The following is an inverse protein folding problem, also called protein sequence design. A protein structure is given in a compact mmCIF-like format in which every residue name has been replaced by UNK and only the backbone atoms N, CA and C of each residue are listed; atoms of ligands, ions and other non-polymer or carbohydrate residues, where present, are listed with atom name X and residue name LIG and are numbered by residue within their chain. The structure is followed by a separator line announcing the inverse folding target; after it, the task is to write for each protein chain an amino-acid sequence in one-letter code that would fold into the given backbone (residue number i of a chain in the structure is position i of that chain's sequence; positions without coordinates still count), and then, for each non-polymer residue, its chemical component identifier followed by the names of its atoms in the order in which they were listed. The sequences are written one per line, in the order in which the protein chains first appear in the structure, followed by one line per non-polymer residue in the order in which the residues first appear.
data_IF_190457697865
#
_entry.id   IF_190457697865
#
_cell.length_a   1.000
_cell.length_b   1.000
_cell.length_c   1.000
_cell.angle_alpha   90.00
_cell.angle_beta   90.00
_cell.angle_gamma   90.00
#
_symmetry.space_group_name_H-M   'P 1'
#
loop_
_entity.id
_entity.type
_entity.pdbx_description
1 polymer ?
#
# COMPACT_ATOMS: atom_id res chain seq x y z
N UNK A 1 -6.72 -0.86 -9.29
CA UNK A 1 -7.46 -0.81 -10.60
C UNK A 1 -6.28 -1.45 -11.36
N UNK A 2 -6.66 -2.50 -11.82
CA UNK A 2 -5.52 -3.57 -13.09
C UNK A 2 -5.22 -2.46 -14.26
N UNK A 3 -3.93 -2.84 -13.91
CA UNK A 3 -3.11 -1.95 -15.28
C UNK A 3 -3.06 -2.81 -16.28
N UNK A 4 -4.03 -4.34 -16.48
CA UNK A 4 -4.17 -4.75 -17.51
C UNK A 4 -5.81 -5.07 -18.19
N UNK A 5 -6.17 -4.21 -19.02
CA UNK A 5 -7.69 -4.65 -19.51
C UNK A 5 -8.10 -5.71 -19.61
N UNK A 6 -7.75 -6.71 -20.12
CA UNK A 6 -7.98 -7.86 -19.94
C UNK A 6 -7.01 -9.38 -19.29
N UNK A 7 -7.14 -9.16 -17.94
CA UNK A 7 -6.76 -10.02 -16.86
C UNK A 7 -6.76 -11.78 -17.85
N UNK A 8 -8.00 -12.09 -18.22
CA UNK A 8 -8.35 -13.55 -18.60
C UNK A 8 -7.34 -13.53 -20.08
N UNK A 9 -7.55 -12.74 -20.85
CA UNK A 9 -6.65 -12.95 -21.65
C UNK A 9 -5.20 -12.99 -21.88
N UNK A 10 -4.76 -12.51 -21.13
CA UNK A 10 -3.45 -12.52 -20.56
C UNK A 10 -2.53 -13.43 -20.06
N UNK A 11 -3.62 -14.05 -19.37
CA UNK A 11 -3.63 -16.11 -18.53
C UNK A 11 -3.32 -16.61 -19.63
N UNK A 12 -4.11 -16.59 -20.70
CA UNK A 12 -4.47 -16.98 -21.65
C UNK A 12 -3.33 -17.53 -22.59
N UNK A 13 -2.38 -16.14 -23.09
CA UNK A 13 -1.85 -15.79 -24.08
C UNK A 13 -0.16 -16.67 -23.24
N UNK A 14 -0.24 -16.57 -22.10
CA UNK A 14 0.71 -16.53 -21.14
C UNK A 14 0.80 -18.52 -20.97
N UNK A 15 -0.30 -18.64 -21.02
CA UNK A 15 -0.33 -20.50 -20.90
C UNK A 15 0.30 -20.68 -22.28
N UNK A 16 -0.08 -20.54 -23.45
CA UNK A 16 0.12 -20.88 -24.69
C UNK A 16 1.68 -20.38 -25.10
N UNK A 17 2.15 -18.97 -24.71
CA UNK A 17 3.28 -18.91 -24.75
C UNK A 17 4.55 -20.12 -23.88
N UNK A 18 4.17 -20.80 -22.84
CA UNK A 18 5.19 -21.56 -21.74
C UNK A 18 4.55 -22.83 -22.03
N UNK A 19 3.27 -23.01 -22.61
CA UNK A 19 2.87 -24.48 -22.40
C UNK A 19 2.86 -24.88 -21.47
N UNK A 20 2.13 -24.26 -20.39
CA UNK A 20 2.37 -24.64 -18.94
C UNK A 20 0.84 -23.93 -18.19
N UNK A 21 0.52 -24.43 -16.99
CA UNK A 21 -0.80 -23.62 -16.96
C UNK A 21 -0.65 -22.49 -16.05
N UNK A 22 -1.31 -21.54 -16.09
CA UNK A 22 -1.34 -20.21 -15.17
C UNK A 22 -1.63 -19.64 -14.62
N UNK A 23 -1.49 -19.49 -13.43
CA UNK A 23 -2.24 -18.27 -12.21
C UNK A 23 -1.69 -16.89 -12.50
N UNK A 24 -2.47 -16.02 -12.89
CA UNK A 24 -2.59 -14.43 -12.94
C UNK A 24 -3.09 -14.25 -11.35
N UNK A 25 -2.76 -13.58 -11.07
CA UNK A 25 -3.49 -12.68 -9.39
C UNK A 25 -2.77 -11.41 -9.27
N UNK A 26 -3.33 -10.29 -8.52
CA UNK A 26 -3.22 -9.25 -8.31
C UNK A 26 -2.15 -9.53 -7.35
N UNK A 27 -1.44 -8.44 -7.73
CA UNK A 27 -0.15 -8.17 -6.26
C UNK A 27 -0.16 -8.27 -5.04
N UNK A 28 -1.50 -7.83 -4.44
CA UNK A 28 -2.26 -7.98 -3.05
C UNK A 28 -2.50 -9.29 -2.57
N UNK A 29 -2.89 -10.31 -3.32
CA UNK A 29 -3.18 -11.95 -2.97
C UNK A 29 -1.79 -11.95 -3.06
N UNK A 30 -0.51 -11.82 -3.71
CA UNK A 30 0.79 -12.97 -3.20
C UNK A 30 1.28 -12.14 -2.05
N UNK A 31 1.23 -10.66 -2.02
CA UNK A 31 1.94 -10.15 -1.00
C UNK A 31 1.14 -10.98 0.16
N UNK A 32 -0.55 -10.61 0.44
CA UNK A 32 -1.10 -11.34 1.63
C UNK A 32 -0.87 -12.99 1.64
N UNK A 33 -0.62 -13.98 0.48
CA UNK A 33 0.09 -15.36 0.88
C UNK A 33 1.30 -15.24 1.19
N UNK A 34 2.19 -14.78 0.84
CA UNK A 34 3.45 -14.27 1.58
C UNK A 34 3.59 -13.85 2.65
N UNK A 35 3.01 -12.79 2.94
CA UNK A 35 3.14 -12.53 4.44
C UNK A 35 2.84 -13.50 5.90
N UNK A 36 1.70 -14.28 5.08
CA UNK A 36 1.05 -14.98 6.02
C UNK A 36 0.76 -16.36 5.84
N UNK A 37 2.22 -17.13 4.89
CA UNK A 37 2.61 -18.10 5.11
C UNK A 37 1.49 -19.76 4.54
N UNK A 38 0.57 -18.27 3.42
CA UNK A 38 -0.45 -18.97 2.72
C UNK A 38 -1.78 -19.60 3.59
N UNK A 39 -1.64 -18.75 4.78
CA UNK A 39 -2.95 -18.94 6.17
C UNK A 39 -3.78 -17.63 5.68
N UNK A 40 -5.00 -18.04 5.97
CA UNK A 40 -6.40 -16.66 6.00
C UNK A 40 -5.81 -15.11 7.00
N UNK A 41 -6.51 -14.44 6.41
CA UNK A 41 -6.35 -12.87 7.17
C UNK A 41 -5.96 -12.02 6.23
N UNK A 42 -4.98 -10.97 6.80
CA UNK A 42 -5.27 -9.48 6.05
C UNK A 42 -3.76 -8.86 5.86
N UNK A 43 -3.47 -8.73 5.37
CA UNK A 43 -2.69 -7.65 4.77
C UNK A 43 -2.56 -6.60 4.32
N UNK A 44 -1.85 -5.49 5.07
CA UNK A 44 -1.61 -3.94 4.50
C UNK A 44 -0.55 -4.04 3.39
N UNK A 45 -0.54 -3.65 2.77
CA UNK A 45 0.93 -3.72 1.58
C UNK A 45 1.01 -2.09 1.39
N UNK A 46 1.74 -1.21 2.39
CA UNK A 46 2.24 -0.11 2.10
C UNK A 46 3.42 0.40 1.77
N UNK A 47 3.75 1.25 0.41
CA UNK A 47 4.73 1.78 -0.22
C UNK A 47 4.56 2.66 -0.98
N UNK A 48 4.88 2.87 -2.54
CA UNK A 48 4.28 4.03 -3.32
C UNK A 48 2.41 4.21 -3.23
N UNK A 49 1.75 3.41 -3.21
CA UNK A 49 0.31 2.96 -2.81
C UNK A 49 0.31 2.58 -1.59
N UNK A 50 -0.87 2.38 -1.14
CA UNK A 50 -1.76 1.89 0.04
C UNK A 50 -2.85 0.95 -0.16
N UNK A 51 -3.15 -0.12 -0.07
CA UNK A 51 -4.10 -1.46 0.30
C UNK A 51 -4.14 -2.08 0.93
N UNK A 52 -5.68 -2.91 1.68
CA UNK A 52 -5.50 -3.68 2.27
C UNK A 52 -6.45 -4.89 1.99
N UNK A 53 -6.12 -6.23 2.08
CA UNK A 53 -6.81 -7.36 1.58
C UNK A 53 -6.82 -8.05 2.64
N UNK A 54 -8.27 -8.90 2.44
CA UNK A 54 -7.98 -10.01 3.45
C UNK A 54 -8.79 -11.21 2.67
N UNK A 55 -8.36 -12.51 3.40
CA UNK A 55 -8.62 -13.80 2.96
C UNK A 55 -9.16 -14.49 3.84
N UNK A 56 -10.40 -15.19 3.92
CA UNK A 56 -11.18 -15.75 5.06
C UNK A 56 -10.54 -17.57 4.39
N UNK A 57 -9.71 -17.61 3.63
CA UNK A 57 -9.48 -18.69 3.56
C UNK A 57 -10.23 -20.14 2.97
N UNK A 58 -11.00 -19.87 2.14
CA UNK A 58 -11.99 -20.03 1.53
C UNK A 58 -12.27 -18.93 -0.03
N UNK A 59 -13.28 -18.78 -0.33
CA UNK A 59 -13.62 -18.06 -1.65
C UNK A 59 -13.45 -16.38 -1.31
N UNK A 60 -13.79 -15.94 -0.14
CA UNK A 60 -13.93 -15.08 -0.17
C UNK A 60 -13.10 -13.80 -0.07
N UNK A 61 -12.32 -12.96 -1.02
CA UNK A 61 -11.26 -12.08 -0.94
C UNK A 61 -12.17 -10.73 -0.78
N UNK A 62 -12.19 -9.73 0.43
CA UNK A 62 -11.93 -8.08 0.22
C UNK A 62 -10.85 -7.24 0.61
N UNK A 63 -10.82 -6.07 -0.47
CA UNK A 63 -10.47 -5.37 -0.40
C UNK A 63 -10.66 -4.01 0.03
N UNK A 64 -10.10 -3.14 0.92
CA UNK A 64 -10.56 -1.97 1.06
C UNK A 64 -9.19 -0.72 0.53
N UNK A 65 -9.28 0.17 0.04
CA UNK A 65 -8.67 1.11 -0.13
C UNK A 65 -7.34 0.51 -1.94
N UNK A 66 -6.55 1.36 -2.29
CA UNK A 66 -5.65 0.51 -3.56
C UNK A 66 -6.56 1.35 -4.38
N UNK A 67 -6.86 2.22 -4.75
CA UNK A 67 -7.51 3.15 -6.13
C UNK A 67 -6.64 3.95 -6.47
N UNK A 68 -5.52 3.92 -6.09
CA UNK A 68 -4.21 4.70 -6.83
C UNK A 68 -4.28 6.43 -5.88
N UNK A 69 -3.38 7.27 -5.99
CA UNK A 69 -2.69 7.99 -5.85
C UNK A 69 -3.70 9.23 -5.45
N UNK A 70 -4.80 9.49 -6.51
CA UNK A 70 -5.92 10.50 -6.59
C UNK A 70 -7.04 10.01 -6.12
N UNK A 71 -7.44 8.99 -5.45
CA UNK A 71 -8.72 8.71 -5.36
C UNK A 71 -8.61 7.62 -4.04
N UNK A 72 -7.05 7.24 -3.74
CA UNK A 72 -7.05 6.42 -2.17
C UNK A 72 -5.46 6.34 -2.26
N UNK A 73 -4.83 5.33 -1.51
CA UNK A 73 -3.38 4.51 -1.62
C UNK A 73 -3.49 5.85 0.09
N UNK A 74 -4.56 6.18 1.01
CA UNK A 74 -4.29 6.70 1.77
C UNK A 74 -3.36 6.03 2.78
N UNK A 75 -2.15 6.62 3.33
CA UNK A 75 -1.05 6.47 3.90
C UNK A 75 0.10 6.20 3.34
N UNK A 76 -0.04 5.48 2.13
CA UNK A 76 0.77 5.42 0.79
C UNK A 76 1.79 6.68 0.94
N UNK A 77 2.72 6.66 -0.11
CA UNK A 77 4.06 7.35 0.14
C UNK A 77 3.40 8.46 -0.97
N UNK A 78 3.09 8.42 -1.75
CA UNK A 78 2.20 8.88 -2.90
C UNK A 78 0.97 10.00 -2.45
N UNK A 79 0.59 9.57 -1.59
CA UNK A 79 0.06 10.41 -0.50
C UNK A 79 0.93 11.11 0.44
N UNK A 80 1.41 10.86 1.45
CA UNK A 80 2.71 11.44 2.28
C UNK A 80 3.02 12.49 1.21
N UNK A 81 4.03 12.75 0.30
CA UNK A 81 4.59 13.24 -0.64
C UNK A 81 3.66 14.13 -0.80
N UNK A 82 2.44 14.26 -1.66
CA UNK A 82 1.64 15.04 -2.06
C UNK A 82 0.89 16.20 -0.69
N UNK A 83 0.84 15.30 0.12
CA UNK A 83 0.50 16.33 1.48
C UNK A 83 1.42 17.03 2.14
N UNK A 84 2.80 16.41 2.03
CA UNK A 84 3.77 17.00 2.51
C UNK A 84 4.12 18.55 1.15
N UNK A 85 3.93 18.31 0.20
CA UNK A 85 3.75 19.37 -0.64
C UNK A 85 2.84 20.30 -0.62
N UNK A 86 1.53 20.02 -0.26
CA UNK A 86 0.33 20.51 -0.05
C UNK A 86 1.15 21.73 1.28
N UNK A 87 1.60 21.43 2.54
CA UNK A 87 2.24 21.89 3.89
C UNK A 87 3.06 22.98 3.34
N UNK A 88 3.74 22.77 2.11
CA UNK A 88 4.69 23.44 1.69
C UNK A 88 4.26 24.44 0.84
N UNK A 89 3.26 24.24 0.06
CA UNK A 89 2.94 25.70 -0.42
C UNK A 89 2.11 26.01 0.07
N UNK A 90 1.32 26.12 1.26
CA UNK A 90 1.20 26.40 2.20
C UNK A 90 2.09 27.70 3.31
N UNK A 91 3.43 27.13 2.66
CA UNK A 91 4.04 27.71 3.58
C UNK A 91 4.58 28.73 2.71
N UNK A 92 4.76 29.11 1.63
CA UNK A 92 4.90 29.28 -0.09
C UNK A 92 4.36 30.74 0.09
N UNK A 93 2.89 30.36 0.06
CA UNK A 93 1.88 31.71 -0.28
C UNK A 93 1.77 32.63 1.07
N UNK A 94 2.51 32.06 2.50
CA UNK A 94 2.34 33.18 3.72
C UNK A 94 0.86 32.48 4.42
N UNK A 95 0.65 31.16 4.17
CA UNK A 95 -0.44 30.67 4.58
C UNK A 95 -0.23 29.79 6.46
N UNK A 96 0.92 29.73 6.03
CA UNK A 96 1.22 28.91 7.63
C UNK A 96 2.94 29.45 7.88
N UNK A 97 3.50 29.44 8.76
CA UNK A 97 5.12 29.28 9.04
C UNK A 97 5.55 27.77 9.32
N UNK A 98 4.56 26.78 9.74
CA UNK A 98 5.02 25.65 10.17
C UNK A 98 5.35 24.80 9.63
N UNK A 99 4.96 25.07 7.96
CA UNK A 99 6.08 23.80 6.96
C UNK A 99 7.29 24.60 6.51
N UNK A 100 8.04 25.50 6.76
CA UNK A 100 9.37 25.99 6.88
C UNK A 100 10.35 24.80 6.16
N UNK A 101 10.54 23.54 7.03
CA UNK A 101 11.15 22.69 6.70
C UNK A 101 10.88 21.92 5.94
N UNK A 102 9.13 21.77 5.57
CA UNK A 102 9.20 20.51 4.36
C UNK A 102 9.18 21.61 2.97
N UNK A 103 8.82 22.66 2.61
CA UNK A 103 9.35 24.14 1.80
C UNK A 103 10.82 23.69 1.47
N UNK A 104 11.74 23.97 2.45
CA UNK A 104 13.21 23.48 2.33
C UNK A 104 13.51 22.63 1.52
N UNK A 105 13.12 21.39 2.23
CA UNK A 105 13.30 19.94 1.57
C UNK A 105 12.58 19.76 0.40
N UNK A 106 11.79 20.12 0.26
CA UNK A 106 11.07 20.37 -1.01
C UNK A 106 11.31 20.94 -2.42
N UNK A 107 12.32 22.21 -2.31
CA UNK A 107 12.69 22.76 -3.10
C UNK A 107 14.48 21.81 -3.77
N UNK A 108 15.05 21.68 -2.04
CA UNK A 108 15.68 20.55 -2.63
C UNK A 108 15.50 19.67 -3.74
N UNK A 109 14.71 18.98 -3.39
CA UNK A 109 14.18 17.87 -4.19
C UNK A 109 13.95 17.92 -5.31
N UNK A 110 12.57 19.15 -5.53
CA UNK A 110 11.78 19.20 -6.75
C UNK A 110 12.04 20.72 -7.58
N UNK A 111 13.03 21.49 -6.91
CA UNK A 111 13.24 22.70 -7.42
C UNK A 111 12.22 23.89 -7.07
N UNK A 112 12.30 25.01 -7.57
CA UNK A 112 11.21 26.20 -7.37
C UNK A 112 9.80 25.85 -7.39
N UNK A 113 9.31 26.25 -5.92
CA UNK A 113 7.64 26.07 -6.40
C UNK A 113 6.55 26.18 -7.53
N UNK A 114 6.50 27.49 -7.90
CA UNK A 114 5.98 27.48 -9.57
C UNK A 114 6.02 26.50 -10.55
N UNK A 115 7.16 25.19 -10.39
CA UNK A 115 7.58 24.23 -11.46
C UNK A 115 7.29 23.01 -11.46
N UNK A 116 5.83 23.00 -9.77
CA UNK A 116 5.51 22.07 -9.11
C UNK A 116 3.79 21.59 -10.07
N UNK A 117 3.65 22.18 -10.32
CA UNK A 117 1.87 21.96 -11.17
C UNK A 117 1.92 21.07 -12.30
N UNK A 118 3.58 21.93 -13.09
CA UNK A 118 3.37 21.39 -14.54
C UNK A 118 4.51 19.66 -13.80
N UNK A 119 5.65 19.43 -13.10
CA UNK A 119 6.16 18.08 -12.62
C UNK A 119 4.57 17.30 -11.98
N UNK A 120 3.56 17.69 -11.59
CA UNK A 120 2.41 16.42 -11.15
C UNK A 120 2.03 16.00 -12.11
N UNK A 121 2.09 16.68 -13.77
CA UNK A 121 1.68 16.29 -15.15
C UNK A 121 2.15 15.11 -15.30
N UNK A 122 2.98 14.42 -14.25
CA UNK A 122 3.86 13.71 -14.83
C UNK A 122 3.10 11.93 -15.08
N UNK A 123 3.04 10.86 -16.07
CA UNK A 123 2.42 9.59 -15.47
C UNK A 123 2.92 8.99 -14.56
N UNK A 124 4.33 9.30 -14.24
CA UNK A 124 4.61 8.44 -12.60
C UNK A 124 4.86 9.20 -11.45
N UNK A 125 4.08 10.23 -11.72
CA UNK A 125 3.74 11.73 -10.28
C UNK A 125 3.55 10.79 -9.16
N UNK A 126 3.41 9.06 -8.84
CA UNK A 126 2.61 8.53 -7.99
C UNK A 126 3.91 8.38 -7.26
N UNK A 127 5.18 7.68 -8.04
CA UNK A 127 6.39 7.40 -7.79
C UNK A 127 7.57 8.58 -7.47
N UNK A 128 7.27 9.95 -7.95
CA UNK A 128 7.74 10.53 -7.48
C UNK A 128 7.37 11.83 -6.41
N UNK A 129 6.19 11.43 -5.68
CA UNK A 129 5.68 12.04 -5.27
C UNK A 129 5.75 10.80 -3.69
N UNK A 130 5.91 9.71 -4.13
CA UNK A 130 6.59 8.76 -2.63
C UNK A 130 7.82 8.92 -3.03
N UNK A 131 8.40 9.53 -3.54
CA UNK A 131 10.13 9.84 -3.36
C UNK A 131 10.61 11.11 -2.49
N UNK A 132 9.80 11.77 -2.30
CA UNK A 132 9.65 13.02 -0.98
C UNK A 132 9.92 11.75 0.30
N UNK A 133 8.93 10.97 0.52
CA UNK A 133 8.80 10.10 1.86
C UNK A 133 10.57 10.54 2.70
N UNK A 134 11.45 10.22 2.14
CA UNK A 134 12.72 10.33 2.65
C UNK A 134 13.06 11.82 4.10
N UNK A 135 12.47 12.55 3.05
CA UNK A 135 12.88 13.90 3.47
C UNK A 135 11.52 14.29 4.82
N UNK A 136 10.61 13.93 4.85
CA UNK A 136 9.84 13.87 5.36
C UNK A 136 10.21 13.25 6.76
N UNK A 137 10.38 12.15 6.47
CA UNK A 137 11.21 11.17 7.64
C UNK A 137 12.20 11.71 8.62
N UNK A 138 13.04 11.98 7.72
CA UNK A 138 14.39 12.73 8.05
C UNK A 138 13.43 13.96 8.93
N UNK A 139 12.94 14.70 8.46
CA UNK A 139 12.28 16.03 9.44
C UNK A 139 11.45 15.78 10.60
N UNK A 140 10.57 14.33 10.06
CA UNK A 140 10.05 14.08 11.58
C UNK A 140 11.17 13.19 12.69
N UNK A 141 12.01 13.10 12.04
CA UNK A 141 13.27 12.34 13.17
C UNK A 141 14.28 13.68 13.92
N UNK A 142 13.74 14.92 12.93
CA UNK A 142 14.62 15.93 13.45
C UNK A 142 13.87 16.84 14.17
N UNK A 143 12.62 16.26 14.54
CA UNK A 143 11.36 16.75 16.12
C UNK A 143 10.62 18.09 14.86
N UNK A 144 10.58 17.84 13.56
CA UNK A 144 9.26 18.70 12.90
C UNK A 144 8.49 18.25 12.96
N UNK A 145 7.24 19.18 13.44
CA UNK A 145 5.88 18.93 14.21
C UNK A 145 4.83 18.47 12.98
N UNK A 146 5.03 19.19 12.11
CA UNK A 146 4.10 18.93 10.58
C UNK A 146 4.23 17.43 9.95
N UNK A 147 6.13 17.11 9.60
CA UNK A 147 6.67 15.98 9.67
C UNK A 147 6.37 15.16 10.45
N UNK A 148 6.50 15.25 11.72
CA UNK A 148 5.86 14.06 12.65
C UNK A 148 4.16 13.65 12.54
N UNK A 149 3.57 14.64 12.65
CA UNK A 149 1.85 14.84 12.80
C UNK A 149 1.71 14.04 11.06
N UNK A 150 2.13 14.28 10.08
CA UNK A 150 2.02 13.40 8.62
C UNK A 150 2.11 12.13 8.92
N UNK A 151 3.41 11.74 8.96
CA UNK A 151 4.50 10.28 9.12
C UNK A 151 3.46 9.79 10.38
N UNK A 152 2.78 10.29 11.16
CA UNK A 152 1.95 9.51 11.97
C UNK A 152 0.61 9.35 11.63
N UNK A 153 0.28 10.27 10.68
CA UNK A 153 -1.79 10.29 10.37
C UNK A 153 -1.55 9.52 8.93
N UNK A 154 -0.33 9.00 8.43
CA UNK A 154 -0.03 7.84 7.25
C UNK A 154 -0.30 6.80 7.92
N UNK A 155 0.36 6.06 8.87
CA UNK A 155 -0.30 5.04 9.89
C UNK A 155 -1.29 4.92 10.46
N UNK A 156 -2.20 6.50 11.02
CA UNK A 156 -2.77 5.90 11.57
C UNK A 156 -4.45 5.60 10.13
N UNK A 157 -4.06 6.24 8.73
CA UNK A 157 -4.95 6.25 8.08
C UNK A 157 -4.95 4.58 7.10
N UNK A 158 -3.90 4.19 6.83
CA UNK A 158 -3.97 2.73 6.39
C UNK A 158 -4.28 1.83 7.25
N UNK A 159 -3.93 2.29 8.80
CA UNK A 159 -4.68 0.93 9.93
C UNK A 159 -6.19 1.29 10.24
N UNK A 160 -6.74 2.59 9.68
CA UNK A 160 -8.35 2.54 9.71
C UNK A 160 -9.03 1.88 8.76
N UNK A 161 -8.35 1.81 7.53
CA UNK A 161 -8.49 1.30 6.37
C UNK A 161 -8.76 -0.63 6.88
N UNK A 162 -7.36 -0.99 7.25
CA UNK A 162 -7.00 -2.26 7.92
C UNK A 162 -8.40 -2.75 8.78
N UNK A 163 -8.31 -1.59 9.39
CA UNK A 163 -9.76 -2.56 11.15
C UNK A 163 -10.81 -2.34 10.49
N UNK A 164 -11.61 -1.60 9.69
CA UNK A 164 -12.64 -1.66 9.27
C UNK A 164 -12.58 -2.78 8.13
N UNK A 165 -11.53 -3.05 7.29
CA UNK A 165 -11.81 -4.41 6.82
C UNK A 165 -11.88 -5.47 7.32
N UNK A 166 -10.67 -5.82 8.56
CA UNK A 166 -10.91 -7.11 9.17
C UNK A 166 -12.56 -7.16 9.97
N UNK A 167 -13.43 -5.99 10.60
CA UNK A 167 -14.24 -6.14 11.28
C UNK A 167 -15.55 -6.69 9.90
N UNK A 168 -15.67 -5.80 8.47
CA UNK A 168 -16.35 -6.56 7.53
C UNK A 168 -16.24 -7.78 7.16
N UNK A 169 -14.99 -8.31 7.54
CA UNK A 169 -14.47 -9.87 7.11
C UNK A 169 -14.51 -10.72 7.80
N UNK A 170 -14.65 -10.35 9.51
CA UNK A 170 -14.51 -10.86 10.49
C UNK A 170 -13.27 -11.81 10.52
N UNK A 171 -12.20 -11.27 10.67
CA UNK A 171 -10.57 -11.52 10.06
C UNK A 171 -9.79 -10.36 11.55
N UNK A 172 -9.09 -10.89 12.22
CA UNK A 172 -8.43 -10.50 13.17
C UNK A 172 -7.15 -10.37 13.05
N UNK A 173 -6.57 -11.32 12.08
CA UNK A 173 -4.92 -11.70 12.30
C UNK A 173 -4.22 -10.52 10.75
N UNK A 174 -3.51 -9.99 11.00
CA UNK A 174 -2.82 -9.12 10.55
C UNK A 174 -1.54 -8.77 10.02
N UNK A 175 -1.19 -8.91 8.67
CA UNK A 175 0.07 -8.17 8.67
C UNK A 175 0.19 -7.20 7.63
N UNK A 176 1.81 -6.46 8.37
CA UNK A 176 2.11 -4.77 7.77
C UNK A 176 3.54 -5.08 6.61
N UNK A 177 3.19 -5.06 5.23
CA UNK A 177 4.19 -5.07 4.58
C UNK A 177 4.56 -4.21 3.33
N UNK A 178 5.67 -4.25 2.65
CA UNK A 178 5.84 -2.42 2.25
C UNK A 178 7.27 -1.61 2.60
N UNK A 179 7.64 -0.95 1.48
CA UNK A 179 8.77 0.26 1.97
C UNK A 179 8.16 0.83 3.72
N UNK A 180 7.28 1.24 3.66
CA UNK A 180 6.83 1.99 4.29
C UNK A 180 6.65 1.43 5.80
N UNK A 181 6.31 0.05 5.78
CA UNK A 181 6.63 -0.63 7.01
C UNK A 181 7.44 -0.46 7.81
N UNK A 182 9.08 -0.40 6.77
CA UNK A 182 9.89 0.11 7.61
C UNK A 182 10.47 1.01 8.39
N UNK A 183 9.84 2.16 7.96
CA UNK A 183 9.58 3.42 8.61
C UNK A 183 8.72 3.34 10.14
N UNK A 184 9.98 3.27 11.28
CA UNK A 184 9.62 3.10 12.56
C UNK A 184 8.22 3.64 13.07
N UNK A 185 8.16 4.94 12.96
CA UNK A 185 6.61 5.98 13.37
C UNK A 185 5.33 5.76 12.74
N UNK A 186 5.92 5.29 11.20
CA UNK A 186 4.47 4.84 10.57
C UNK A 186 3.93 3.22 10.91
N UNK A 187 4.68 2.44 11.41
CA UNK A 187 4.58 1.11 11.88
C UNK A 187 3.90 1.27 13.09
N UNK A 188 4.87 2.08 13.72
CA UNK A 188 4.07 2.13 15.11
C UNK A 188 2.64 3.02 15.15
N UNK A 189 2.25 3.79 14.77
CA UNK A 189 1.16 4.55 14.34
C UNK A 189 0.14 3.75 13.60
N UNK A 190 0.48 2.53 12.92
CA UNK A 190 -0.45 1.62 12.10
C UNK A 190 -0.88 0.75 14.00
N UNK A 191 0.11 0.07 14.34
CA UNK A 191 -0.31 -0.99 15.18
C UNK A 191 -0.86 -0.01 16.50
N UNK A 192 -1.07 1.30 16.65
CA UNK A 192 -1.40 1.05 17.87
C UNK A 192 -2.81 1.78 17.42
N UNK A 193 -3.15 2.09 15.95
CA UNK A 193 -4.53 2.79 15.70
C UNK A 193 -5.32 1.28 15.03
N UNK A 194 -4.52 0.29 14.77
CA UNK A 194 -5.08 -0.89 14.20
C UNK A 194 -6.06 -1.47 15.53
N UNK A 195 -4.89 -2.01 16.91
CA UNK A 195 -5.44 -1.99 17.88
C UNK A 195 -6.49 -1.53 18.74
N UNK A 196 -6.06 -0.31 18.85
CA UNK A 196 -7.84 0.55 19.08
C UNK A 196 -8.55 0.33 18.34
N UNK A 197 -8.97 0.60 17.24
CA UNK A 197 -10.15 0.35 16.37
C UNK A 197 -10.43 -1.14 16.93
N UNK A 198 -9.64 -2.58 16.24
CA UNK A 198 -9.50 -3.75 16.41
C UNK A 198 -9.12 -4.44 17.29
N UNK A 199 -9.39 -4.23 19.24
CA UNK A 199 -8.60 -4.85 19.88
C UNK A 199 -8.35 -6.42 19.91
N UNK A 200 -9.38 -7.21 19.15
CA UNK A 200 -8.66 -8.41 18.94
C UNK A 200 -7.95 -8.80 17.94
N UNK A 201 -7.34 -7.45 17.24
CA UNK A 201 -6.24 -8.13 16.48
C UNK A 201 -4.98 -8.51 16.60
N UNK A 202 -4.85 -9.85 15.82
CA UNK A 202 -3.27 -9.93 16.15
C UNK A 202 -2.35 -9.74 15.02
N UNK A 203 -1.67 -8.90 15.43
CA UNK A 203 -0.42 -8.90 14.45
C UNK A 203 0.94 -9.45 14.19
N UNK A 204 0.99 -9.59 13.14
CA UNK A 204 2.13 -11.13 12.83
C UNK A 204 3.48 -10.19 11.87
N UNK A 205 4.16 -10.61 12.43
CA UNK A 205 5.35 -10.23 11.31
C UNK A 205 4.98 -11.16 9.87
N UNK A 206 5.69 -10.51 8.98
CA UNK A 206 5.91 -10.96 7.47
C UNK A 206 6.27 -11.88 7.51
N UNK A 207 5.60 -13.11 7.26
CA UNK A 207 6.77 -14.54 6.91
C UNK A 207 7.19 -14.88 5.37
N UNK A 208 6.93 -14.48 4.72
CA UNK A 208 7.66 -14.38 3.29
C UNK A 208 7.03 -12.66 2.79
N UNK A 209 7.69 -12.31 1.08
CA UNK A 209 7.50 -11.40 0.28
C UNK A 209 6.46 -12.63 -0.75
N UNK A 210 5.91 -11.30 -1.79
CA UNK A 210 5.09 -11.80 -2.81
C UNK A 210 6.03 -12.89 -3.79
N UNK A 211 6.57 -12.66 -4.11
CA UNK A 211 7.60 -14.13 -4.47
C UNK A 211 7.06 -15.82 -3.98
N UNK A 212 7.36 -15.38 -2.35
CA UNK A 212 6.66 -16.60 -1.80
C UNK A 212 5.29 -17.09 -1.98
N UNK A 213 4.45 -15.82 -1.88
CA UNK A 213 3.10 -16.08 -2.35
C UNK A 213 2.81 -16.50 -3.48
N UNK A 214 3.17 -16.06 -4.63
CA UNK A 214 3.27 -16.43 -5.87
C UNK A 214 3.58 -18.22 -5.78
N UNK A 215 4.31 -18.51 -5.41
CA UNK A 215 4.84 -20.28 -4.75
C UNK A 215 3.50 -20.87 -4.38
N UNK A 216 2.89 -19.99 -3.09
CA UNK A 216 1.83 -20.87 -2.32
C UNK A 216 0.49 -20.52 -3.19
N UNK A 217 -0.04 -19.92 -4.33
CA UNK A 217 -0.69 -20.06 -5.29
C UNK A 217 -0.21 -21.22 -6.36
N UNK A 218 0.90 -20.91 -7.01
CA UNK A 218 0.58 -22.32 -7.80
C UNK A 218 0.33 -23.51 -7.27
N UNK A 219 0.90 -23.80 -5.65
CA UNK A 219 0.98 -25.21 -5.05
C UNK A 219 -0.87 -25.52 -4.99
N UNK A 220 -2.12 -24.35 -4.74
CA UNK A 220 -2.88 -24.03 -4.38
C UNK A 220 -3.56 -25.08 -5.62
N UNK A 221 -2.75 -24.20 -6.86
CA UNK A 221 -3.15 -24.41 -8.04
C UNK A 221 -3.19 -26.15 -8.46
N UNK A 222 -1.88 -26.68 -7.98
CA UNK A 222 -1.70 -27.36 -8.50
C UNK A 222 -2.37 -28.26 -7.67
N UNK A 223 -2.71 -28.40 -6.53
CA UNK A 223 -3.81 -29.32 -5.81
C UNK A 223 -5.21 -29.32 -6.01
N UNK A 224 -5.84 -28.22 -7.09
CA UNK A 224 -7.22 -28.30 -6.85
C UNK A 224 -7.85 -27.61 -6.04
N UNK A 225 -6.89 -26.70 -5.51
CA UNK A 225 -7.77 -26.20 -3.99
C UNK A 225 -7.53 -24.53 -4.48
N UNK A 226 -7.73 -23.76 -5.92
CA UNK A 226 -7.78 -22.81 -6.27
C UNK A 226 -9.17 -22.40 -7.28
N UNK A 227 -9.72 -21.25 -6.93
CA UNK A 227 -10.61 -21.08 -7.77
C UNK A 227 -11.08 -19.47 -8.18
N UNK A 228 -11.27 -19.12 -9.63
CA UNK A 228 -10.94 -17.76 -9.89
C UNK A 228 -11.93 -16.69 -8.99
N UNK A 229 -11.23 -15.40 -8.85
CA UNK A 229 -11.89 -14.86 -7.80
C UNK A 229 -11.73 -13.64 -9.05
N UNK A 230 -13.22 -12.88 -9.62
CA UNK A 230 -13.16 -11.32 -9.43
C UNK A 230 -12.38 -10.36 -9.33
N UNK A 231 -11.23 -9.86 -10.12
CA UNK A 231 -10.24 -8.99 -9.98
C UNK A 231 -9.34 -9.30 -8.88
N UNK A 232 -9.43 -10.21 -8.25
CA UNK A 232 -8.18 -10.89 -7.73
C UNK A 232 -7.28 -12.10 -8.46
N UNK A 233 -8.19 -12.96 -9.06
CA UNK A 233 -7.58 -14.37 -9.19
C UNK A 233 -7.62 -14.60 -10.99
N UNK A 234 -6.96 -15.05 -11.47
CA UNK A 234 -7.55 -15.65 -12.86
C UNK A 234 -6.45 -16.83 -13.24
N UNK A 235 -7.76 -18.25 -13.91
CA UNK A 235 -6.66 -19.14 -13.91
C UNK A 235 -6.68 -19.67 -15.74
N UNK A 236 -5.75 -20.04 -16.13
CA UNK A 236 -5.83 -20.84 -17.43
C UNK A 236 -5.39 -21.67 -17.23
N UNK A 237 -5.75 -23.27 -17.72
CA UNK A 237 -4.93 -24.54 -17.43
C UNK A 237 -4.80 -24.73 -18.87
#
# INVERSE_FOLDING_TARGET
ASLVADPASMANSLRDQFSSPVVLAADAVTALLGALAGQPGCVTALGTGAISVCWDGEKAWRRMDGWGHLLGDRGGGAWIGLRALQLAMATYDGLSVGGKGLLAAAVETFGEPPSWPAMLQDPGRAGLLASFVPQVTKLADAGDPLANDLIRRAGYEAATSAATLGQVSCINTFALTGGLAKVPQIAASYNETLLTKLPDARIVKSAGDPLAGSIQLAKRFATGLLQPVPGFIWLSS
#
